data_IF_819807463358
#
_entry.id   IF_819807463358
#
_cell.length_a   1.000
_cell.length_b   1.000
_cell.length_c   1.000
_cell.angle_alpha   90.00
_cell.angle_beta   90.00
_cell.angle_gamma   90.00
#
_symmetry.space_group_name_H-M   'P 1'
#
loop_
_entity.id
_entity.type
_entity.pdbx_description
1 polymer ?
#
# COMPACT_ATOMS: atom_id res chain seq x y z
N UNK A 1 6.90 2.01 21.07
CA UNK A 1 6.82 1.95 19.94
C UNK A 1 6.75 0.99 19.34
N UNK A 2 6.51 0.73 18.00
CA UNK A 2 6.49 -0.07 17.13
C UNK A 2 8.42 -0.63 16.82
N UNK A 3 8.47 -2.04 16.70
CA UNK A 3 10.11 -2.27 16.50
C UNK A 3 10.41 -2.65 14.69
N UNK A 4 9.23 -2.73 14.15
CA UNK A 4 9.12 -2.73 12.27
C UNK A 4 9.47 -1.35 11.61
N UNK A 5 10.62 -1.23 11.36
CA UNK A 5 9.94 0.23 10.43
C UNK A 5 8.80 0.46 9.54
N UNK A 6 8.66 1.05 8.77
CA UNK A 6 7.73 1.68 7.84
C UNK A 6 7.84 1.05 6.09
N UNK A 7 7.45 0.40 5.43
CA UNK A 7 7.67 0.01 4.36
C UNK A 7 6.56 -1.01 3.51
N UNK A 8 6.74 -1.15 2.30
CA UNK A 8 5.62 -1.40 1.50
C UNK A 8 6.08 -1.93 -0.34
N UNK A 9 5.73 -2.96 -0.50
CA UNK A 9 6.22 -2.79 -2.00
C UNK A 9 5.10 -2.66 -2.94
N UNK A 10 4.99 -2.67 -3.76
CA UNK A 10 3.95 -2.35 -5.03
C UNK A 10 4.10 -3.01 -6.17
N UNK A 11 3.04 -3.51 -6.76
CA UNK A 11 3.49 -3.84 -8.19
C UNK A 11 2.01 -3.68 -9.41
N UNK A 12 2.65 -2.24 -9.92
CA UNK A 12 1.41 -1.94 -10.75
C UNK A 12 1.43 -2.13 -11.93
N UNK A 13 0.66 -2.68 -12.33
CA UNK A 13 0.05 -2.97 -13.88
C UNK A 13 -1.32 -1.99 -14.17
N UNK A 14 -1.52 -1.71 -15.73
CA UNK A 14 -1.79 -0.80 -16.53
C UNK A 14 -3.13 -0.52 -15.76
N UNK A 15 -4.08 -1.49 -15.48
CA UNK A 15 -5.26 -1.23 -14.86
C UNK A 15 -5.58 -2.57 -13.45
N UNK A 16 -4.18 -2.58 -12.88
CA UNK A 16 -4.24 -3.38 -11.29
C UNK A 16 -2.80 -2.69 -10.71
N UNK A 17 -3.11 -3.26 -9.23
CA UNK A 17 -2.35 -2.80 -8.48
C UNK A 17 -2.58 -3.41 -7.41
N UNK A 18 -1.25 -4.50 -6.77
CA UNK A 18 -1.12 -5.71 -5.81
C UNK A 18 -0.04 -4.67 -4.56
N UNK A 19 -0.81 -4.47 -3.79
CA UNK A 19 0.26 -3.72 -2.95
C UNK A 19 0.64 -4.65 -1.28
N UNK A 20 1.79 -4.61 -0.76
CA UNK A 20 1.82 -5.56 -0.02
C UNK A 20 2.47 -4.70 1.47
N UNK A 21 1.78 -4.86 2.59
CA UNK A 21 2.07 -3.56 3.42
C UNK A 21 1.65 -3.82 5.07
N UNK A 22 2.69 -3.95 5.74
CA UNK A 22 1.79 -4.07 6.77
C UNK A 22 1.22 -2.82 7.44
N UNK A 23 0.18 -3.12 7.56
CA UNK A 23 -1.03 -1.84 8.06
C UNK A 23 -2.07 -2.71 8.98
N UNK A 24 -3.56 -1.27 9.62
CA UNK A 24 -3.92 -2.11 10.41
C UNK A 24 -5.55 -1.56 9.58
N UNK A 25 -5.41 -1.10 8.59
CA UNK A 25 -6.85 -0.39 8.13
C UNK A 25 -6.30 -0.79 6.50
N UNK A 26 -5.93 -2.11 5.69
CA UNK A 26 -6.28 -2.60 4.78
C UNK A 26 -7.05 -1.84 3.68
N UNK A 27 -8.68 -1.80 4.46
CA UNK A 27 -9.71 -0.88 3.44
C UNK A 27 -8.54 0.41 3.08
N UNK A 28 -8.61 1.30 4.15
CA UNK A 28 -8.38 3.02 3.87
C UNK A 28 -6.92 2.53 3.12
N UNK A 29 -6.29 1.89 3.06
CA UNK A 29 -4.81 1.98 2.18
C UNK A 29 -5.12 1.30 1.03
N UNK A 30 -6.20 0.69 0.70
CA UNK A 30 -6.88 0.05 -0.64
C UNK A 30 -7.17 1.64 -1.08
N UNK A 31 -8.38 2.20 -0.36
CA UNK A 31 -9.04 3.39 -1.49
C UNK A 31 -8.02 4.81 -1.03
N UNK A 32 -7.10 4.82 -0.61
CA UNK A 32 -6.20 5.76 -0.96
C UNK A 32 -5.43 5.21 -2.02
N UNK A 33 -5.27 4.03 -2.11
CA UNK A 33 -4.12 3.68 -3.42
C UNK A 33 -4.29 4.00 -4.89
N UNK A 34 -5.99 3.71 -4.91
CA UNK A 34 -6.75 3.89 -5.79
C UNK A 34 -7.22 5.21 -6.14
N UNK A 35 -6.90 6.03 -5.46
CA UNK A 35 -7.51 7.56 -5.69
C UNK A 35 -6.22 8.17 -6.50
N UNK A 36 -4.38 7.84 -5.38
CA UNK A 36 -3.58 8.24 -6.27
C UNK A 36 -2.93 7.69 -8.05
N UNK A 37 -3.62 6.48 -7.69
CA UNK A 37 -3.22 5.68 -9.26
C UNK A 37 -4.51 6.05 -9.75
N UNK A 38 -5.63 6.37 -9.61
CA UNK A 38 -6.98 6.95 -10.56
C UNK A 38 -7.71 5.73 -11.12
N UNK A 39 -7.07 4.07 -9.81
CA UNK A 39 -7.72 3.32 -9.91
C UNK A 39 -9.38 3.00 -9.14
N UNK A 40 -10.32 2.34 -9.88
CA UNK A 40 -11.24 1.85 -9.33
C UNK A 40 -10.67 1.06 -8.24
N UNK A 41 -11.69 0.86 -6.77
CA UNK A 41 -11.24 0.16 -5.45
C UNK A 41 -11.00 -1.26 -5.90
N UNK A 42 -11.91 -1.89 -6.61
CA UNK A 42 -11.56 -2.78 -7.63
C UNK A 42 -10.70 -3.67 -7.81
N UNK A 43 -9.59 -2.72 -8.98
CA UNK A 43 -8.48 -3.21 -9.34
C UNK A 43 -7.21 -2.86 -8.52
N UNK A 44 -7.72 -2.62 -6.93
CA UNK A 44 -6.62 -2.26 -6.19
C UNK A 44 -6.40 -3.38 -4.94
N UNK A 45 -5.85 -4.34 -4.90
CA UNK A 45 -5.55 -5.53 -4.16
C UNK A 45 -4.69 -5.25 -3.07
N UNK A 46 -4.95 -5.04 -1.61
CA UNK A 46 -3.85 -5.07 -0.62
C UNK A 46 -3.60 -6.14 -0.08
N UNK A 47 -2.57 -6.76 0.45
CA UNK A 47 -2.01 -7.63 0.80
C UNK A 47 -1.31 -7.80 2.28
N UNK A 48 -2.34 -7.48 3.40
CA UNK A 48 -1.50 -7.61 4.78
C UNK A 48 -0.55 -8.21 4.90
N UNK A 49 1.19 -7.51 5.24
CA UNK A 49 1.69 -8.80 5.79
C UNK A 49 1.93 -9.08 7.18
N UNK A 50 3.09 -9.89 8.00
CA UNK A 50 2.56 -9.86 9.23
C UNK A 50 3.62 -8.37 9.71
N UNK A 51 2.96 -7.88 11.10
CA UNK A 51 3.11 -6.68 11.26
C UNK A 51 4.21 -6.64 12.64
N UNK A 52 5.24 -6.00 12.56
CA UNK A 52 6.02 -5.58 13.93
C UNK A 52 5.86 -4.87 14.54
N UNK A 53 4.59 -4.22 15.22
CA UNK A 53 3.67 -4.19 16.02
C UNK A 53 3.19 -2.18 15.08
N UNK A 54 2.42 -1.55 15.88
CA UNK A 54 1.73 -0.47 15.04
C UNK A 54 1.63 0.74 15.99
N UNK A 55 0.43 0.35 17.25
CA UNK A 55 0.49 1.26 18.39
C UNK A 55 -0.01 2.40 17.74
N UNK A 56 -1.16 2.75 16.79
CA UNK A 56 -1.74 3.65 16.08
C UNK A 56 -0.49 3.87 14.97
N UNK A 57 0.23 3.76 14.47
CA UNK A 57 1.16 4.41 13.71
C UNK A 57 0.84 3.61 12.50
N UNK A 58 0.06 2.59 12.08
CA UNK A 58 -0.13 2.01 11.17
C UNK A 58 -1.50 1.98 11.04
N UNK A 59 -2.28 3.31 11.34
CA UNK A 59 -3.47 3.96 10.60
C UNK A 59 -3.40 4.57 9.69
N UNK A 60 -1.96 5.18 9.39
CA UNK A 60 -1.91 6.17 8.07
C UNK A 60 -0.74 5.27 7.33
N UNK A 61 -1.04 4.56 6.18
CA UNK A 61 -0.43 4.50 5.15
C UNK A 61 0.03 5.13 3.60
N UNK A 62 1.31 6.19 4.37
CA UNK A 62 1.64 6.87 2.75
C UNK A 62 2.81 6.13 2.19
N UNK A 63 3.64 5.02 2.64
CA UNK A 63 4.34 4.60 2.16
C UNK A 63 3.64 3.51 0.70
N UNK A 64 2.49 3.07 0.88
CA UNK A 64 1.33 2.34 0.18
C UNK A 64 1.54 3.34 -0.66
N UNK A 65 0.99 4.09 -1.06
CA UNK A 65 0.61 5.15 -2.02
C UNK A 65 1.86 5.68 -2.54
N UNK A 66 3.31 5.66 -1.95
CA UNK A 66 4.47 5.92 -2.57
C UNK A 66 4.97 5.19 -3.20
N UNK A 67 5.00 3.64 -2.99
CA UNK A 67 5.61 2.68 -3.91
C UNK A 67 4.78 2.35 -4.55
N UNK A 68 3.55 2.37 -4.55
CA UNK A 68 2.42 2.45 -6.02
C UNK A 68 2.82 3.50 -7.21
N UNK A 69 3.01 4.70 -6.70
CA UNK A 69 3.39 5.72 -7.75
C UNK A 69 4.86 5.42 -8.52
N UNK A 70 5.66 4.74 -7.36
CA UNK A 70 6.93 4.98 -7.87
C UNK A 70 6.94 3.77 -8.69
N UNK A 71 6.01 2.42 -8.29
CA UNK A 71 5.83 0.74 -8.89
C UNK A 71 5.63 1.84 -10.90
N UNK A 72 4.24 2.26 -10.39
CA UNK A 72 4.01 2.71 -11.95
C UNK A 72 4.40 3.77 -12.83
N UNK A 73 5.62 4.21 -12.35
CA UNK A 73 6.28 5.14 -12.83
C UNK A 73 7.84 4.70 -13.20
N UNK A 74 8.16 3.68 -12.80
CA UNK A 74 9.58 2.66 -13.53
C UNK A 74 8.59 1.01 -14.18
N UNK A 75 7.57 1.00 -13.79
CA UNK A 75 7.34 -0.24 -14.58
C UNK A 75 7.36 -1.67 -14.25
N UNK A 76 7.45 -1.38 -12.95
CA UNK A 76 8.22 -2.59 -12.19
C UNK A 76 7.86 -2.47 -10.52
N UNK A 77 8.07 -3.51 -10.10
CA UNK A 77 8.00 -4.28 -8.58
C UNK A 77 8.77 -3.12 -7.56
#
# INVERSE_FOLDING_TARGET
AQMEPNGAVAHVEADKAIIYIPTQVAKVTRDEVAEVLGLETDQVEVQPTYLGGGFGRRLHTPNGKQAALISRAVGAP
#
